data_IF_369103884831
#
_entry.id   IF_369103884831
#
_cell.length_a   1.000
_cell.length_b   1.000
_cell.length_c   1.000
_cell.angle_alpha   90.00
_cell.angle_beta   90.00
_cell.angle_gamma   90.00
#
_symmetry.space_group_name_H-M   'P 1'
#
loop_
_entity.id
_entity.type
_entity.pdbx_description
1 polymer ?
#
# COMPACT_ATOMS: atom_id res chain seq x y z
N UNK A 1 -8.45 6.31 -15.72
CA UNK A 1 -8.60 6.61 -15.17
C UNK A 1 -7.47 6.07 -13.50
N UNK A 2 -7.21 7.44 -12.59
CA UNK A 2 -6.43 7.36 -11.85
C UNK A 2 -6.37 5.83 -10.63
N UNK A 3 -7.83 5.00 -11.08
CA UNK A 3 -7.76 4.02 -10.15
C UNK A 3 -7.02 2.63 -10.87
N UNK A 4 -7.15 3.19 -12.37
CA UNK A 4 -6.26 1.88 -13.04
C UNK A 4 -4.29 2.01 -13.04
N UNK A 5 -4.30 2.62 -12.55
CA UNK A 5 -3.08 3.11 -11.72
C UNK A 5 -2.34 3.08 -10.23
N UNK A 6 -3.47 2.37 -9.61
CA UNK A 6 -3.11 1.82 -8.06
C UNK A 6 -2.46 1.21 -7.80
N UNK A 7 -1.83 -0.40 -8.64
CA UNK A 7 -1.30 -1.25 -8.63
C UNK A 7 0.88 -0.49 -8.80
N UNK A 8 0.64 0.00 -9.75
CA UNK A 8 2.32 0.83 -9.79
C UNK A 8 1.95 2.03 -8.52
N UNK A 9 1.19 2.56 -7.84
CA UNK A 9 1.43 3.67 -7.04
C UNK A 9 2.10 2.59 -5.35
N UNK A 10 0.85 1.63 -5.39
CA UNK A 10 1.09 1.01 -4.58
C UNK A 10 2.97 0.31 -4.45
N UNK A 11 3.06 -0.05 -5.61
CA UNK A 11 4.55 -0.48 -5.59
C UNK A 11 5.48 0.71 -5.41
N UNK A 12 5.02 1.63 -5.76
CA UNK A 12 6.34 2.97 -5.78
C UNK A 12 6.44 3.42 -4.51
N UNK A 13 5.54 3.54 -3.55
CA UNK A 13 5.04 3.58 -2.12
C UNK A 13 5.44 2.42 -1.11
N UNK A 14 5.69 1.30 -1.17
CA UNK A 14 6.26 -0.32 -0.65
C UNK A 14 7.91 0.10 -1.49
N UNK A 15 8.13 0.75 -1.98
CA UNK A 15 9.51 0.50 -2.20
C UNK A 15 10.44 1.95 -1.68
N UNK A 16 9.79 3.14 -1.76
CA UNK A 16 9.66 4.28 -0.90
C UNK A 16 9.88 4.05 0.85
N UNK A 17 8.81 3.06 1.08
CA UNK A 17 9.20 2.51 2.38
C UNK A 17 10.13 1.95 2.88
N UNK A 18 10.66 0.46 1.97
CA UNK A 18 11.99 -0.44 2.40
C UNK A 18 13.17 1.01 1.87
N UNK A 19 13.19 1.58 1.07
CA UNK A 19 14.63 2.51 0.98
C UNK A 19 14.50 3.55 2.21
N UNK A 20 13.56 4.06 2.34
CA UNK A 20 13.48 4.76 3.67
C UNK A 20 13.89 4.14 5.22
N UNK A 21 13.47 2.90 5.14
CA UNK A 21 13.77 1.99 6.58
C UNK A 21 15.25 1.48 6.47
N UNK A 22 15.61 0.40 5.03
CA UNK A 22 17.21 0.49 4.89
C UNK A 22 17.36 1.06 3.97
N UNK A 23 17.95 1.90 4.22
CA UNK A 23 18.80 2.70 2.84
C UNK A 23 20.03 1.81 2.51
N UNK A 24 20.72 1.11 3.33
CA UNK A 24 21.98 0.02 2.95
C UNK A 24 21.40 -1.08 1.92
N UNK A 25 20.43 -1.62 2.50
CA UNK A 25 19.22 -2.68 1.50
C UNK A 25 18.51 -2.61 1.23
N UNK A 26 18.37 -1.79 0.08
CA UNK A 26 17.17 -1.31 -0.53
C UNK A 26 16.52 -2.39 -1.37
N UNK A 27 15.53 -2.36 -1.58
CA UNK A 27 14.71 -4.26 -1.90
C UNK A 27 14.92 -4.24 -3.44
N UNK A 28 15.54 -5.80 -3.74
CA UNK A 28 15.44 -5.88 -5.32
C UNK A 28 14.16 -5.67 -6.23
N UNK A 29 13.96 -4.96 -7.54
CA UNK A 29 13.28 -4.80 -8.41
C UNK A 29 13.05 -5.94 -8.84
N UNK A 30 11.70 -6.20 -9.22
CA UNK A 30 11.52 -7.98 -10.51
C UNK A 30 12.21 -7.18 -11.67
N UNK A 31 12.13 -6.18 -11.79
CA UNK A 31 13.14 -5.97 -13.27
C UNK A 31 14.37 -6.29 -13.18
N UNK A 32 15.45 -6.25 -12.62
CA UNK A 32 16.59 -6.36 -12.63
C UNK A 32 16.96 -7.91 -12.49
N UNK A 33 15.70 -8.71 -12.92
CA UNK A 33 16.83 -10.12 -13.54
C UNK A 33 17.28 -11.01 -12.29
N UNK A 34 17.02 -10.48 -11.12
CA UNK A 34 17.86 -11.44 -9.87
C UNK A 34 16.99 -11.64 -9.01
N UNK A 35 17.21 -13.40 -8.84
CA UNK A 35 16.36 -13.62 -8.43
C UNK A 35 16.71 -13.69 -6.26
N UNK A 36 15.72 -12.92 -5.97
CA UNK A 36 15.73 -12.60 -4.57
C UNK A 36 15.28 -13.89 -3.87
N UNK A 37 15.88 -14.01 -2.45
CA UNK A 37 15.69 -15.01 -1.40
C UNK A 37 14.13 -15.12 -1.30
N UNK A 38 13.76 -13.81 -0.93
CA UNK A 38 12.07 -13.64 -0.91
C UNK A 38 11.54 -12.42 -1.56
N UNK A 39 10.58 -13.16 -1.63
CA UNK A 39 9.67 -12.51 -2.82
C UNK A 39 8.69 -11.83 -1.93
N UNK A 40 8.06 -10.39 -1.97
CA UNK A 40 7.03 -9.86 -1.31
C UNK A 40 5.66 -9.87 -2.59
N UNK A 41 4.31 -10.43 -2.28
CA UNK A 41 3.67 -10.16 -3.19
C UNK A 41 2.14 -9.59 -2.67
N UNK A 42 1.81 -8.60 -3.17
CA UNK A 42 0.60 -7.70 -2.72
C UNK A 42 -0.46 -8.46 -3.69
N UNK A 43 -1.29 -7.97 -2.94
CA UNK A 43 -3.41 -8.61 -3.08
C UNK A 43 -3.49 -7.52 -2.59
N UNK A 44 -4.28 -6.69 -3.25
CA UNK A 44 -5.67 -5.17 -3.03
C UNK A 44 -6.77 -5.53 -3.03
N UNK A 45 -7.74 -5.87 -1.54
CA UNK A 45 -8.99 -5.88 -1.14
C UNK A 45 -9.21 -4.96 -1.38
N UNK A 46 -9.14 -3.95 -0.69
CA UNK A 46 -9.51 -3.31 -0.83
C UNK A 46 -9.02 -1.25 -0.84
N UNK A 47 -9.46 -0.74 -1.88
CA UNK A 47 -9.02 0.53 -1.99
C UNK A 47 -10.23 1.34 -2.56
N UNK A 48 -10.77 2.20 -1.81
CA UNK A 48 -12.37 2.79 -2.40
C UNK A 48 -12.23 3.95 -1.14
N UNK A 49 -13.44 5.14 -1.18
CA UNK A 49 -14.04 5.84 -0.28
C UNK A 49 -15.24 5.45 -0.25
N UNK A 50 -16.01 5.32 0.46
CA UNK A 50 -17.28 4.69 1.25
C UNK A 50 -18.01 6.16 2.21
N UNK A 51 -19.06 6.61 1.66
CA UNK A 51 -19.99 7.93 2.04
C UNK A 51 -21.07 7.82 2.96
N UNK A 52 -21.31 6.80 3.25
CA UNK A 52 -22.21 6.26 4.69
C UNK A 52 -21.70 5.39 5.44
N UNK A 53 -21.97 5.48 7.02
CA UNK A 53 -22.68 6.88 7.16
C UNK A 53 -21.65 8.44 7.23
N UNK A 54 -20.84 7.84 7.01
CA UNK A 54 -19.95 9.59 6.59
C UNK A 54 -18.82 9.00 5.89
N UNK A 55 -18.12 10.23 5.36
CA UNK A 55 -16.68 9.63 4.23
C UNK A 55 -15.80 9.13 4.69
N UNK A 56 -15.20 8.00 4.28
CA UNK A 56 -14.22 7.36 4.58
C UNK A 56 -13.28 6.69 3.51
N UNK A 57 -11.74 6.72 3.70
CA UNK A 57 -10.73 6.21 2.77
C UNK A 57 -10.48 4.65 3.51
N UNK A 58 -10.58 3.57 2.76
CA UNK A 58 -10.65 2.15 2.87
C UNK A 58 -9.72 1.56 2.29
N UNK A 59 -8.13 0.94 2.87
CA UNK A 59 -7.12 -0.05 2.31
C UNK A 59 -6.86 -1.16 2.98
N UNK A 60 -7.15 -2.44 2.21
CA UNK A 60 -6.90 -3.58 2.62
C UNK A 60 -6.28 -4.31 1.87
N UNK A 61 -5.34 -4.41 1.82
CA UNK A 61 -3.77 -5.54 1.87
C UNK A 61 -3.23 -6.56 2.48
N UNK A 62 -3.83 -7.92 1.37
CA UNK A 62 -2.74 -8.78 2.29
C UNK A 62 -1.38 -8.87 1.64
N UNK A 63 -0.23 -8.90 2.34
CA UNK A 63 1.01 -9.42 2.07
C UNK A 63 1.21 -10.88 2.23
N UNK A 64 2.02 -11.37 1.48
CA UNK A 64 2.50 -12.70 1.40
C UNK A 64 3.76 -12.54 0.86
N UNK A 65 4.82 -13.22 1.96
CA UNK A 65 6.09 -13.32 1.91
C UNK A 65 6.37 -14.90 1.40
N UNK A 66 6.74 -15.39 0.06
CA UNK A 66 6.78 -16.52 -0.86
C UNK A 66 7.10 -17.23 0.28
N UNK A 67 6.17 -18.63 0.70
CA UNK A 67 7.04 -19.80 1.87
C UNK A 67 7.14 -19.04 2.75
N UNK A 68 6.86 -17.83 3.52
CA UNK A 68 7.55 -17.45 4.96
C UNK A 68 6.20 -17.61 5.89
N UNK A 69 5.24 -16.01 4.93
CA UNK A 69 4.23 -15.81 5.89
C UNK A 69 3.48 -14.99 5.23
N UNK A 70 2.16 -14.86 5.47
CA UNK A 70 1.32 -13.99 5.20
C UNK A 70 0.27 -13.65 5.91
N UNK A 71 0.41 -12.13 5.66
CA UNK A 71 -0.18 -11.23 7.10
C UNK A 71 -1.68 -9.98 6.41
N UNK A 72 -2.90 -10.03 6.48
CA UNK A 72 -3.71 -9.00 6.32
C UNK A 72 -3.48 -7.76 7.14
N UNK A 73 -3.63 -6.73 6.12
CA UNK A 73 -4.07 -5.13 6.92
C UNK A 73 -4.72 -4.79 6.17
N UNK A 74 -5.25 -3.91 7.11
CA UNK A 74 -7.04 -3.29 6.76
C UNK A 74 -6.56 -1.53 7.76
N UNK A 75 -6.84 -0.72 6.90
CA UNK A 75 -6.51 0.75 7.57
C UNK A 75 -7.65 1.49 7.15
N UNK A 76 -8.09 2.55 8.15
CA UNK A 76 -9.75 3.13 7.45
C UNK A 76 -9.00 4.63 7.91
N UNK A 77 -9.30 5.52 6.84
CA UNK A 77 -9.29 6.66 7.35
C UNK A 77 -10.30 7.76 6.81
N UNK A 78 -10.87 8.68 7.80
CA UNK A 78 -12.08 9.39 8.17
C UNK A 78 -12.02 10.91 7.23
N UNK A 79 -12.87 10.80 6.26
CA UNK A 79 -12.40 12.57 5.56
C UNK A 79 -13.50 13.49 6.04
N UNK A 80 -13.23 14.85 5.91
CA UNK A 80 -13.97 15.83 6.43
C UNK A 80 -14.24 16.29 4.77
N UNK A 81 -14.06 15.99 3.57
CA UNK A 81 -14.33 15.98 2.69
C UNK A 81 -14.04 15.39 1.48
N UNK A 82 -14.98 15.27 0.75
CA UNK A 82 -14.31 14.22 -0.90
C UNK A 82 -13.95 15.10 -1.83
N UNK A 83 -13.25 16.18 -1.56
CA UNK A 83 -12.03 16.50 -2.44
C UNK A 83 -11.10 15.63 -2.68
N UNK A 84 -10.47 15.74 -4.38
CA UNK A 84 -9.46 14.73 -4.52
C UNK A 84 -8.09 14.80 -3.95
N UNK A 85 -8.11 16.20 -3.12
CA UNK A 85 -6.72 16.18 -2.97
C UNK A 85 -6.96 15.99 -0.85
N UNK A 86 -7.87 16.14 -0.70
CA UNK A 86 -8.11 14.85 1.24
C UNK A 86 -8.36 13.85 0.84
N UNK A 87 -8.80 13.01 -0.28
CA UNK A 87 -8.57 11.71 -0.45
C UNK A 87 -7.71 11.04 -0.83
N UNK A 88 -6.58 12.18 -1.42
CA UNK A 88 -5.16 11.36 -1.63
C UNK A 88 -4.69 11.12 -0.49
N UNK A 89 -4.88 12.45 0.54
CA UNK A 89 -4.06 12.14 1.61
C UNK A 89 -4.56 11.45 2.90
N UNK A 90 -5.57 11.05 2.22
CA UNK A 90 -6.11 10.02 3.22
C UNK A 90 -6.06 8.74 3.09
N UNK A 91 -5.67 8.13 1.69
CA UNK A 91 -5.42 7.23 0.89
C UNK A 91 -3.57 7.13 1.70
N UNK A 92 -2.72 8.21 1.77
CA UNK A 92 -1.36 8.04 2.23
C UNK A 92 -1.35 7.87 3.89
N UNK A 93 -1.91 8.52 4.32
CA UNK A 93 -2.15 8.52 6.03
C UNK A 93 -2.83 6.65 6.39
N UNK A 94 -3.89 6.25 5.58
CA UNK A 94 -3.92 5.31 5.56
C UNK A 94 -3.14 4.05 5.24
N UNK A 95 -2.16 4.10 4.33
CA UNK A 95 -1.15 3.15 4.24
C UNK A 95 -0.23 3.08 4.94
N UNK A 96 0.42 4.79 5.76
CA UNK A 96 1.27 4.60 6.47
C UNK A 96 1.49 4.11 7.97
N UNK A 97 0.42 4.16 7.77
CA UNK A 97 -0.78 3.66 9.62
C UNK A 97 -0.35 1.72 9.12
N UNK A 98 -0.56 1.55 7.83
CA UNK A 98 0.05 -0.24 8.10
C UNK A 98 1.64 -0.57 8.38
N UNK A 99 1.84 -1.43 9.30
CA UNK A 99 2.72 -1.86 10.17
C UNK A 99 3.89 -2.10 8.40
N UNK A 100 5.32 -1.22 8.95
CA UNK A 100 6.46 -1.42 8.03
C UNK A 100 6.90 -2.66 8.67
N UNK A 101 6.59 -3.98 7.89
CA UNK A 101 6.92 -5.45 8.14
C UNK A 101 7.83 -6.10 7.31
#
# INVERSE_FOLDING_TARGET
>A
MWADSIPNLLQAKLLESFENYDIAHAPLRSMDGVQADHQLLIDVRRFQITTDPEPVADIGLNKDVKVVAARLFEETQKLRTIEPDTASAAFNEAFDGSPRT
#
